data_IF_377767889641
#
_entry.id   IF_377767889641
#
_cell.length_a   1.000
_cell.length_b   1.000
_cell.length_c   1.000
_cell.angle_alpha   90.00
_cell.angle_beta   90.00
_cell.angle_gamma   90.00
#
_symmetry.space_group_name_H-M   'P 1'
#
loop_
_entity.id
_entity.type
_entity.pdbx_description
1 polymer ?
#
# COMPACT_ATOMS: atom_id res chain seq x y z
N UNK A 1 -16.93 30.22 -22.47
CA UNK A 1 -17.56 29.44 -20.95
C UNK A 1 -18.51 28.99 -21.51
N UNK A 2 -18.45 27.49 -20.60
CA UNK A 2 -19.59 26.72 -21.20
C UNK A 2 -20.78 26.20 -19.54
N UNK A 3 -22.06 26.35 -20.08
CA UNK A 3 -22.89 25.89 -19.06
C UNK A 3 -22.71 24.31 -19.28
N UNK A 4 -22.61 23.74 -18.31
CA UNK A 4 -23.13 22.50 -17.84
C UNK A 4 -24.18 22.20 -16.68
N UNK A 5 -25.22 21.52 -17.11
CA UNK A 5 -26.77 21.30 -16.68
C UNK A 5 -26.15 19.64 -15.37
N UNK A 6 -26.30 19.95 -14.32
CA UNK A 6 -26.38 18.76 -13.53
C UNK A 6 -28.00 18.02 -13.43
N UNK A 7 -28.45 16.71 -13.53
CA UNK A 7 -29.72 15.93 -13.58
C UNK A 7 -29.75 14.84 -12.07
N UNK A 8 -29.41 14.72 -11.26
CA UNK A 8 -29.27 13.81 -10.47
C UNK A 8 -30.68 12.90 -9.84
N UNK A 9 -30.88 11.75 -9.82
CA UNK A 9 -32.07 10.73 -9.38
C UNK A 9 -31.52 9.64 -8.43
N UNK A 10 -32.22 9.10 -8.26
CA UNK A 10 -31.82 7.73 -7.01
C UNK A 10 -32.69 6.79 -7.61
N UNK A 11 -32.33 5.51 -7.64
CA UNK A 11 -34.08 4.58 -7.31
C UNK A 11 -34.65 4.64 -6.08
N UNK A 12 -35.69 4.06 -6.70
CA UNK A 12 -37.04 4.24 -5.34
C UNK A 12 -38.31 3.30 -5.84
N UNK A 13 -38.88 2.69 -5.28
CA UNK A 13 -39.93 1.76 -5.32
C UNK A 13 -40.53 2.24 -6.06
N UNK A 14 -41.09 3.64 -6.22
CA UNK A 14 -41.85 4.39 -7.16
C UNK A 14 -41.32 5.11 -8.59
N UNK A 15 -40.05 4.39 -8.62
CA UNK A 15 -39.36 5.25 -9.75
C UNK A 15 -38.06 6.11 -9.24
N UNK A 16 -37.46 7.09 -10.08
CA UNK A 16 -36.21 7.61 -9.66
C UNK A 16 -36.88 9.20 -9.26
N UNK A 17 -36.21 9.06 -8.42
CA UNK A 17 -36.15 10.14 -7.31
C UNK A 17 -35.43 11.26 -7.03
N UNK A 18 -35.46 12.81 -7.09
CA UNK A 18 -34.61 13.45 -6.86
C UNK A 18 -33.80 13.30 -5.79
N UNK A 19 -32.05 13.61 -6.35
CA UNK A 19 -31.21 13.68 -5.39
C UNK A 19 -30.91 15.23 -4.28
N UNK A 20 -31.78 15.51 -4.32
CA UNK A 20 -31.74 16.84 -3.63
C UNK A 20 -30.66 16.93 -2.73
N UNK A 21 -30.01 18.46 -2.63
CA UNK A 21 -28.90 18.88 -2.00
C UNK A 21 -27.76 17.85 -1.66
N UNK A 22 -27.67 17.15 -2.53
CA UNK A 22 -26.41 16.61 -2.85
C UNK A 22 -25.32 17.20 -3.68
N UNK A 23 -24.52 17.52 -3.29
CA UNK A 23 -22.60 17.72 -3.69
C UNK A 23 -21.99 17.07 -4.74
N UNK A 24 -21.89 18.23 -5.76
CA UNK A 24 -21.30 18.19 -6.96
C UNK A 24 -19.56 18.71 -7.26
N UNK A 25 -18.72 18.25 -6.91
CA UNK A 25 -17.31 18.77 -6.90
C UNK A 25 -16.71 18.54 -8.18
N UNK A 26 -16.25 20.38 -8.76
CA UNK A 26 -15.94 20.07 -10.38
C UNK A 26 -14.61 20.40 -10.51
N UNK A 27 -13.31 19.64 -11.00
CA UNK A 27 -12.17 19.81 -10.36
C UNK A 27 -11.41 19.55 -11.53
N UNK A 28 -10.21 20.46 -12.66
CA UNK A 28 -9.84 20.00 -13.82
C UNK A 28 -8.68 19.39 -13.16
N UNK A 29 -8.11 18.59 -13.72
CA UNK A 29 -6.88 17.40 -13.89
C UNK A 29 -5.55 18.23 -13.19
N UNK A 30 -5.40 19.05 -14.30
CA UNK A 30 -4.27 20.11 -14.22
C UNK A 30 -4.39 21.32 -14.34
N UNK A 31 -3.41 22.06 -14.05
CA UNK A 31 -3.60 23.73 -14.34
C UNK A 31 -4.01 24.16 -16.12
N UNK A 32 -4.12 24.87 -16.52
CA UNK A 32 -4.56 24.93 -17.78
C UNK A 32 -4.29 26.53 -17.88
N UNK A 33 -3.96 27.29 -18.75
CA UNK A 33 -4.82 28.67 -19.79
C UNK A 33 -5.70 29.09 -19.71
N UNK A 34 -6.35 30.09 -19.53
CA UNK A 34 -7.61 30.22 -20.13
C UNK A 34 -7.14 31.93 -20.47
N UNK A 35 -7.49 31.71 -21.75
CA UNK A 35 -6.63 33.07 -22.12
C UNK A 35 -5.13 33.39 -21.64
N UNK A 36 -5.20 34.70 -21.03
CA UNK A 36 -3.48 34.85 -20.32
C UNK A 36 -3.57 34.68 -18.96
N UNK A 37 -5.06 34.09 -18.10
CA UNK A 37 -5.40 33.74 -17.08
C UNK A 37 -4.62 32.16 -16.66
N UNK A 38 -3.52 32.14 -15.72
CA UNK A 38 -2.95 30.03 -15.27
C UNK A 38 -4.39 30.40 -14.43
N UNK A 39 -5.16 28.55 -15.02
CA UNK A 39 -6.03 28.38 -13.92
C UNK A 39 -5.38 27.61 -13.30
N UNK A 40 -5.21 27.44 -11.39
CA UNK A 40 -4.26 25.79 -11.25
C UNK A 40 -5.74 25.21 -10.71
N UNK A 41 -4.95 23.85 -10.40
CA UNK A 41 -4.92 22.71 -10.07
C UNK A 41 -6.66 22.92 -8.66
N UNK A 42 -7.36 23.63 -8.50
CA UNK A 42 -8.45 23.80 -7.44
C UNK A 42 -9.60 23.94 -8.03
N UNK A 43 -10.55 22.92 -7.42
CA UNK A 43 -12.00 22.67 -8.16
C UNK A 43 -12.70 23.94 -7.22
N UNK A 44 -14.09 23.64 -7.61
CA UNK A 44 -15.46 23.71 -6.87
C UNK A 44 -16.22 22.77 -6.60
N UNK A 45 -17.24 23.37 -5.75
CA UNK A 45 -18.82 22.56 -5.27
C UNK A 45 -19.52 23.52 -5.62
N UNK A 46 -20.46 22.68 -5.82
CA UNK A 46 -22.07 22.86 -6.10
C UNK A 46 -22.93 21.85 -5.19
N UNK A 47 -24.27 22.51 -4.93
CA UNK A 47 -25.07 21.99 -4.31
C UNK A 47 -26.15 22.02 -5.07
N UNK A 48 -27.04 20.65 -5.35
CA UNK A 48 -28.50 19.65 -6.52
C UNK A 48 -29.22 20.87 -5.57
N UNK A 49 -30.55 21.60 -6.08
CA UNK A 49 -31.66 22.41 -5.65
C UNK A 49 -32.38 20.85 -5.07
N UNK A 50 -33.27 21.60 -4.55
CA UNK A 50 -34.52 20.33 -4.25
C UNK A 50 -34.96 19.24 -5.19
N UNK A 51 -34.87 19.47 -6.57
CA UNK A 51 -35.13 18.50 -7.89
C UNK A 51 -33.43 17.94 -8.01
N UNK A 52 -32.59 17.45 -7.25
CA UNK A 52 -31.58 17.44 -8.23
C UNK A 52 -30.76 17.85 -9.14
N UNK A 53 -30.79 18.97 -9.20
CA UNK A 53 -30.03 20.19 -10.49
C UNK A 53 -29.52 20.90 -9.89
N UNK A 54 -28.40 21.51 -10.77
CA UNK A 54 -27.98 22.45 -10.84
C UNK A 54 -27.00 22.87 -12.07
N UNK A 55 -27.02 24.21 -12.30
CA UNK A 55 -26.12 24.85 -13.10
C UNK A 55 -24.74 25.21 -13.02
N UNK A 56 -23.86 24.69 -13.97
CA UNK A 56 -22.59 25.74 -13.26
C UNK A 56 -22.08 26.02 -14.55
N UNK A 57 -20.57 26.78 -14.66
CA UNK A 57 -20.51 27.27 -15.70
C UNK A 57 -18.98 27.42 -15.84
N UNK A 58 -18.17 26.91 -16.72
CA UNK A 58 -16.77 26.69 -16.82
C UNK A 58 -15.83 26.48 -17.73
N UNK A 59 -15.13 26.82 -17.95
CA UNK A 59 -13.95 26.97 -19.07
C UNK A 59 -14.32 25.66 -19.83
N UNK A 60 -14.28 25.75 -21.63
CA UNK A 60 -14.26 24.51 -22.04
C UNK A 60 -12.66 23.77 -21.94
N UNK A 61 -12.70 22.47 -22.13
CA UNK A 61 -11.31 21.90 -22.37
C UNK A 61 -10.47 21.56 -23.79
N UNK A 62 -9.21 21.64 -23.88
CA UNK A 62 -8.81 22.31 -24.80
C UNK A 62 -7.45 20.89 -25.51
N UNK A 63 -8.05 19.79 -24.40
CA UNK A 63 -6.73 18.31 -24.55
C UNK A 63 -5.53 19.06 -24.20
N UNK A 64 -5.50 20.11 -23.44
CA UNK A 64 -4.50 19.68 -22.30
C UNK A 64 -5.09 19.30 -20.60
N UNK A 65 -6.21 19.27 -20.08
CA UNK A 65 -6.70 18.65 -19.00
C UNK A 65 -8.56 18.23 -19.56
N UNK A 66 -8.97 17.56 -18.64
CA UNK A 66 -10.30 16.94 -18.73
C UNK A 66 -11.09 18.19 -17.04
N UNK A 67 -12.11 17.69 -16.63
CA UNK A 67 -12.49 17.71 -15.40
C UNK A 67 -12.94 16.38 -14.82
N UNK A 68 -12.54 16.61 -13.53
CA UNK A 68 -12.90 14.89 -12.77
C UNK A 68 -13.94 15.72 -12.17
N UNK A 69 -15.75 15.27 -12.31
CA UNK A 69 -16.85 15.53 -11.58
C UNK A 69 -16.92 14.23 -10.81
N UNK A 70 -17.05 14.78 -9.30
CA UNK A 70 -17.63 14.05 -8.05
C UNK A 70 -18.66 14.40 -7.77
N UNK A 71 -19.90 13.49 -7.84
CA UNK A 71 -21.05 13.58 -7.38
C UNK A 71 -21.45 12.61 -5.72
N UNK A 72 -21.72 13.09 -4.82
CA UNK A 72 -21.69 12.79 -3.27
C UNK A 72 -20.86 12.67 -2.24
N UNK A 73 -20.92 12.73 -0.98
CA UNK A 73 -20.26 12.26 -0.55
C UNK A 73 -19.00 11.08 -0.39
N UNK A 74 -17.91 11.16 0.72
CA UNK A 74 -17.37 9.58 1.39
C UNK A 74 -18.32 8.55 1.83
N UNK A 75 -19.57 9.09 2.00
CA UNK A 75 -20.04 8.66 3.09
C UNK A 75 -21.57 7.84 1.82
N UNK A 76 -21.89 8.06 1.20
CA UNK A 76 -22.57 8.26 -0.09
C UNK A 76 -22.40 6.72 -0.83
N UNK A 77 -23.29 5.37 -0.61
CA UNK A 77 -23.24 4.17 -1.43
C UNK A 77 -23.15 4.19 -2.79
N UNK A 78 -23.57 5.76 -3.29
CA UNK A 78 -23.66 5.94 -4.86
C UNK A 78 -23.31 6.68 -5.64
N UNK A 79 -22.21 7.53 -4.58
CA UNK A 79 -21.03 8.02 -4.77
C UNK A 79 -20.21 7.78 -6.15
N UNK A 80 -20.22 8.22 -7.37
CA UNK A 80 -19.52 8.44 -8.14
C UNK A 80 -18.44 9.55 -9.08
N UNK A 81 -17.56 8.89 -9.85
CA UNK A 81 -16.88 10.00 -10.71
C UNK A 81 -16.98 9.86 -11.56
N UNK A 82 -16.51 10.83 -12.74
CA UNK A 82 -16.65 11.07 -13.87
C UNK A 82 -15.34 11.97 -14.66
N UNK A 83 -14.53 11.36 -15.35
CA UNK A 83 -13.60 12.66 -16.21
C UNK A 83 -14.42 12.85 -17.42
N UNK A 84 -14.32 14.06 -17.42
CA UNK A 84 -15.33 14.41 -18.65
C UNK A 84 -14.52 15.71 -19.22
N UNK A 85 -14.48 15.55 -21.05
CA UNK A 85 -14.25 17.08 -21.75
C UNK A 85 -15.72 17.84 -21.86
N UNK A 86 -15.18 18.96 -21.94
CA UNK A 86 -16.49 20.23 -21.90
C UNK A 86 -15.95 20.88 -23.14
N UNK A 87 -16.79 20.78 -23.96
CA UNK A 87 -16.89 21.42 -25.37
C UNK A 87 -16.83 22.93 -25.07
N UNK A 88 -16.59 23.86 -26.43
CA UNK A 88 -17.10 25.24 -26.23
C UNK A 88 -18.22 25.58 -26.65
N UNK A 89 -19.19 25.25 -25.86
CA UNK A 89 -20.09 25.62 -26.42
C UNK A 89 -20.89 26.92 -25.90
N UNK A 90 -21.98 27.94 -26.87
CA UNK A 90 -22.70 28.70 -26.17
C UNK A 90 -24.07 28.25 -25.74
N UNK A 91 -24.31 27.14 -26.09
CA UNK A 91 -25.75 26.51 -25.11
C UNK A 91 -25.08 25.59 -24.12
N UNK A 92 -26.61 25.26 -22.69
CA UNK A 92 -25.87 24.71 -21.87
C UNK A 92 -25.91 22.91 -22.67
N UNK A 93 -24.94 22.50 -21.65
CA UNK A 93 -24.84 20.59 -22.04
C UNK A 93 -24.71 20.25 -20.86
N UNK A 94 -26.11 18.72 -21.24
CA UNK A 94 -26.41 18.30 -20.77
C UNK A 94 -25.24 17.41 -19.70
N UNK A 95 -25.16 17.19 -18.07
CA UNK A 95 -23.64 16.70 -17.94
C UNK A 95 -23.67 14.72 -18.21
N UNK A 96 -24.93 14.40 -18.54
CA UNK A 96 -24.79 13.46 -18.96
C UNK A 96 -24.74 12.67 -20.49
N UNK A 97 -24.48 13.77 -21.18
CA UNK A 97 -24.28 14.34 -22.83
C UNK A 97 -22.33 13.95 -22.90
N UNK A 98 -21.68 14.30 -21.52
CA UNK A 98 -20.54 14.82 -21.82
C UNK A 98 -19.56 13.79 -21.83
N UNK A 99 -18.55 13.74 -22.87
CA UNK A 99 -17.84 12.69 -23.32
C UNK A 99 -16.75 12.28 -21.99
N UNK A 100 -17.01 10.65 -22.00
CA UNK A 100 -15.66 10.29 -20.43
C UNK A 100 -14.67 9.91 -21.32
N UNK A 101 -13.54 10.60 -20.25
CA UNK A 101 -12.10 10.32 -21.23
C UNK A 101 -11.51 9.81 -19.93
N UNK A 102 -10.23 9.00 -20.01
CA UNK A 102 -9.10 8.72 -19.64
C UNK A 102 -8.17 9.80 -18.73
N UNK A 103 -8.41 10.01 -17.73
CA UNK A 103 -7.68 11.12 -17.16
C UNK A 103 -6.29 11.56 -17.31
N UNK A 104 -5.48 10.30 -17.94
CA UNK A 104 -3.91 10.49 -18.12
C UNK A 104 -3.76 10.53 -19.51
N UNK A 105 -4.50 10.36 -20.64
CA UNK A 105 -4.22 10.16 -21.60
C UNK A 105 -5.34 11.21 -22.79
N UNK A 106 -6.48 11.89 -21.80
CA UNK A 106 -7.31 12.47 -21.94
C UNK A 106 -8.13 11.72 -23.54
N UNK A 107 -7.93 10.73 -23.70
CA UNK A 107 -8.33 9.79 -25.34
C UNK A 107 -10.52 9.52 -24.22
N UNK A 108 -11.03 9.79 -25.45
CA UNK A 108 -12.28 9.09 -24.98
C UNK A 108 -11.93 7.62 -23.95
N UNK A 109 -12.65 7.74 -22.77
CA UNK A 109 -12.86 6.54 -22.00
C UNK A 109 -13.18 5.13 -23.12
N UNK A 110 -12.63 4.17 -23.22
CA UNK A 110 -13.28 2.78 -23.56
C UNK A 110 -14.54 2.84 -23.16
N UNK A 111 -15.64 3.49 -23.80
CA UNK A 111 -17.12 2.81 -23.41
C UNK A 111 -16.94 1.30 -23.90
N UNK A 112 -17.73 0.54 -22.64
CA UNK A 112 -18.08 -0.90 -23.49
C UNK A 112 -19.15 -1.03 -23.94
N UNK A 113 -19.98 0.23 -24.24
CA UNK A 113 -21.48 0.22 -24.99
C UNK A 113 -20.60 0.35 -26.86
N UNK A 114 -21.42 -0.52 -27.41
CA UNK A 114 -21.16 -0.65 -28.95
C UNK A 114 -20.73 0.71 -30.02
N UNK A 115 -19.71 0.67 -30.37
CA UNK A 115 -18.54 1.31 -31.21
C UNK A 115 -20.07 1.53 -31.96
N UNK A 116 -19.93 2.85 -32.89
CA UNK A 116 -20.81 3.44 -33.85
C UNK A 116 -21.25 2.25 -34.57
N UNK A 117 -22.48 1.55 -34.52
CA UNK A 117 -23.18 1.12 -35.40
C UNK A 117 -23.68 1.82 -36.52
N UNK A 118 -23.70 1.31 -37.81
CA UNK A 118 -23.99 1.89 -38.92
C UNK A 118 -24.84 0.61 -39.58
N UNK A 119 -25.89 1.13 -40.42
CA UNK A 119 -27.05 0.43 -40.90
C UNK A 119 -26.35 1.04 -42.40
N UNK A 120 -26.40 0.25 -43.19
CA UNK A 120 -26.29 0.22 -45.02
C UNK A 120 -27.44 0.14 -45.28
N UNK A 121 -28.53 1.14 -46.20
CA UNK A 121 -29.72 0.91 -46.74
C UNK A 121 -29.43 0.75 -48.40
N UNK A 122 -30.19 -0.12 -49.12
CA UNK A 122 -30.16 -0.32 -50.22
C UNK A 122 -31.16 0.59 -51.03
N UNK A 123 -31.31 1.46 -50.77
CA UNK A 123 -32.88 2.78 -51.21
C UNK A 123 -32.65 3.84 -49.85
N UNK A 124 -32.83 4.96 -50.69
CA UNK A 124 -33.79 6.04 -49.54
C UNK A 124 -34.86 5.66 -48.71
N UNK A 125 -35.71 4.71 -49.59
CA UNK A 125 -37.28 4.25 -48.34
C UNK A 125 -36.82 3.47 -47.75
N UNK A 126 -35.55 2.31 -47.55
CA UNK A 126 -35.61 1.63 -47.01
C UNK A 126 -34.25 2.29 -46.09
N UNK A 127 -33.92 3.75 -46.08
CA UNK A 127 -32.81 4.17 -45.07
C UNK A 127 -34.12 5.03 -44.45
N UNK A 128 -35.26 5.68 -44.85
CA UNK A 128 -35.87 6.18 -44.01
C UNK A 128 -36.44 5.46 -43.26
N UNK A 129 -36.98 3.88 -43.28
CA UNK A 129 -37.56 3.29 -42.38
C UNK A 129 -36.09 2.24 -41.79
N UNK A 130 -35.51 2.32 -41.60
CA UNK A 130 -34.24 1.83 -40.87
C UNK A 130 -34.31 2.97 -40.00
N UNK A 131 -33.89 4.18 -40.64
CA UNK A 131 -33.64 5.61 -39.49
C UNK A 131 -34.58 5.72 -38.49
N UNK A 132 -35.80 5.28 -39.20
CA UNK A 132 -37.18 5.31 -37.68
C UNK A 132 -37.07 4.31 -36.82
N UNK A 133 -36.73 2.78 -37.47
CA UNK A 133 -36.47 2.10 -36.34
C UNK A 133 -35.59 1.36 -35.85
N UNK A 134 -34.62 2.28 -35.78
CA UNK A 134 -33.16 2.29 -35.00
C UNK A 134 -32.63 3.40 -34.81
N UNK A 135 -33.24 4.37 -33.89
CA UNK A 135 -33.00 5.13 -33.09
C UNK A 135 -31.78 5.35 -32.33
N UNK A 136 -30.31 6.13 -32.94
CA UNK A 136 -29.16 5.79 -32.37
C UNK A 136 -28.30 5.32 -33.07
N UNK A 137 -28.67 4.49 -34.14
CA UNK A 137 -27.67 3.75 -35.17
C UNK A 137 -27.43 5.24 -36.36
N UNK A 138 -26.59 5.18 -36.89
CA UNK A 138 -26.06 5.82 -38.10
C UNK A 138 -26.41 4.85 -39.44
N UNK A 139 -28.16 5.59 -40.28
CA UNK A 139 -28.34 4.62 -41.46
C UNK A 139 -27.44 5.76 -42.55
N UNK A 140 -26.42 4.82 -43.85
CA UNK A 140 -26.48 4.98 -44.62
C UNK A 140 -26.86 4.69 -45.85
N UNK A 141 -27.10 6.10 -46.91
CA UNK A 141 -27.62 5.69 -48.08
C UNK A 141 -26.33 5.99 -49.41
N UNK A 142 -25.68 5.34 -49.56
CA UNK A 142 -24.92 5.72 -50.92
C UNK A 142 -25.51 6.19 -51.92
N UNK A 143 -25.94 7.30 -53.27
CA UNK A 143 -26.29 6.87 -54.43
C UNK A 143 -25.17 7.35 -55.72
N UNK A 144 -25.77 6.67 -56.68
CA UNK A 144 -24.98 6.93 -58.28
C UNK A 144 -23.97 6.30 -57.81
N UNK A 145 -22.47 7.18 -58.12
CA UNK A 145 -21.07 6.60 -58.36
C UNK A 145 -20.84 5.98 -56.97
N UNK A 146 -21.45 6.95 -55.95
CA UNK A 146 -20.47 6.92 -54.44
C UNK A 146 -21.17 5.37 -54.30
N UNK A 147 -21.89 4.77 -54.92
CA UNK A 147 -21.99 3.44 -54.01
C UNK A 147 -20.86 2.31 -53.64
N UNK A 148 -20.56 2.11 -54.94
CA UNK A 148 -19.22 1.07 -54.92
C UNK A 148 -18.05 1.86 -54.17
N UNK A 149 -17.75 3.25 -53.98
CA UNK A 149 -16.88 3.53 -53.23
C UNK A 149 -17.00 4.07 -51.43
N UNK A 150 -18.83 4.40 -51.42
CA UNK A 150 -18.90 4.08 -49.89
C UNK A 150 -19.01 2.65 -49.56
N UNK A 151 -19.46 2.07 -50.32
CA UNK A 151 -19.29 0.13 -49.89
C UNK A 151 -18.14 -0.35 -49.31
N UNK A 152 -17.06 -0.21 -50.26
CA UNK A 152 -15.42 -0.05 -49.74
C UNK A 152 -14.89 0.24 -48.84
N UNK A 153 -15.31 1.45 -48.62
CA UNK A 153 -15.27 2.62 -47.34
C UNK A 153 -15.31 1.77 -46.26
N UNK A 154 -16.97 1.57 -46.39
CA UNK A 154 -17.34 0.72 -45.05
C UNK A 154 -16.72 -0.70 -44.76
N UNK A 155 -17.00 -1.38 -45.74
CA UNK A 155 -16.35 -2.68 -45.40
C UNK A 155 -14.35 -2.21 -44.78
N UNK A 156 -13.65 -1.87 -45.51
CA UNK A 156 -12.22 -1.05 -44.92
C UNK A 156 -12.54 -0.23 -43.36
N UNK A 157 -14.06 0.00 -43.11
CA UNK A 157 -14.02 0.57 -41.81
C UNK A 157 -14.92 -0.66 -40.59
N UNK A 158 -14.81 -1.72 -41.17
CA UNK A 158 -15.65 -2.93 -40.60
C UNK A 158 -13.77 -3.82 -39.89
N UNK A 159 -13.26 -4.21 -41.37
CA UNK A 159 -11.67 -4.38 -40.74
C UNK A 159 -11.10 -3.53 -40.06
N UNK A 160 -11.24 -2.01 -39.81
CA UNK A 160 -10.21 -1.58 -38.72
C UNK A 160 -10.91 -1.46 -37.62
N UNK A 161 -12.36 -1.09 -37.60
CA UNK A 161 -12.96 -1.75 -36.41
C UNK A 161 -12.40 -3.47 -35.96
N UNK A 162 -12.70 -4.31 -36.39
CA UNK A 162 -11.82 -5.89 -35.72
C UNK A 162 -10.46 -5.53 -35.70
N UNK A 163 -9.36 -5.12 -36.13
CA UNK A 163 -8.21 -4.67 -35.60
C UNK A 163 -8.13 -4.18 -34.23
N UNK A 164 -8.55 -3.14 -34.23
CA UNK A 164 -9.25 -2.10 -32.80
C UNK A 164 -9.29 -2.69 -31.95
N UNK A 165 -10.45 -3.60 -32.04
CA UNK A 165 -11.11 -4.29 -30.84
C UNK A 165 -10.23 -5.25 -30.64
N UNK A 166 -9.15 -6.14 -31.59
CA UNK A 166 -8.40 -7.06 -31.32
C UNK A 166 -7.20 -6.31 -30.31
N UNK A 167 -6.35 -4.98 -30.81
CA UNK A 167 -5.78 -4.52 -30.10
C UNK A 167 -5.72 -3.75 -28.80
N UNK A 168 -7.11 -3.64 -28.64
CA UNK A 168 -8.06 -3.44 -27.43
C UNK A 168 -7.57 -4.23 -26.20
N UNK A 169 -8.03 -5.51 -26.88
CA UNK A 169 -8.28 -6.86 -26.26
C UNK A 169 -6.71 -7.19 -25.63
N UNK A 170 -5.90 -6.87 -26.53
CA UNK A 170 -4.58 -7.26 -26.22
C UNK A 170 -4.33 -6.28 -24.94
N UNK A 171 -4.75 -4.58 -25.45
CA UNK A 171 -3.81 -4.02 -24.32
C UNK A 171 -4.61 -4.54 -22.80
N UNK A 172 -6.08 -4.56 -22.62
CA UNK A 172 -6.66 -5.27 -21.90
C UNK A 172 -5.70 -6.25 -21.01
N UNK A 173 -5.54 -7.00 -21.58
CA UNK A 173 -4.64 -8.29 -21.44
C UNK A 173 -3.19 -7.76 -20.50
N UNK A 174 -2.60 -6.98 -21.53
CA UNK A 174 -1.14 -6.06 -20.58
C UNK A 174 -1.84 -5.71 -19.60
N UNK A 175 -2.62 -4.73 -19.40
CA UNK A 175 -2.74 -4.24 -18.41
C UNK A 175 -2.97 -4.77 -17.08
N UNK A 176 -3.82 -6.20 -17.33
CA UNK A 176 -4.16 -7.05 -16.22
C UNK A 176 -3.00 -7.89 -15.68
N UNK A 177 -2.46 -7.86 -17.32
CA UNK A 177 -0.22 -8.66 -16.45
C UNK A 177 0.01 -7.71 -15.52
N UNK A 178 -0.08 -6.00 -16.05
CA UNK A 178 0.65 -5.58 -15.48
C UNK A 178 0.41 -5.23 -13.69
N UNK A 179 -1.13 -5.10 -13.08
CA UNK A 179 -1.86 -4.99 -12.27
C UNK A 179 -1.36 -5.89 -10.95
N UNK A 180 -1.74 -7.51 -11.96
CA UNK A 180 -0.85 -8.48 -11.08
C UNK A 180 0.30 -8.16 -10.76
N UNK A 181 1.27 -7.98 -11.54
CA UNK A 181 2.70 -7.51 -11.48
C UNK A 181 3.06 -6.66 -9.87
N UNK A 182 1.97 -5.65 -10.34
CA UNK A 182 2.22 -4.58 -9.03
C UNK A 182 1.88 -5.23 -7.65
N UNK A 183 0.70 -5.83 -8.03
CA UNK A 183 0.20 -6.27 -6.40
C UNK A 183 0.97 -7.50 -5.90
N UNK A 184 2.34 -8.22 -7.17
CA UNK A 184 2.67 -8.94 -6.93
C UNK A 184 4.37 -8.43 -6.15
N UNK A 185 4.62 -7.10 -6.21
CA UNK A 185 5.87 -6.62 -5.66
C UNK A 185 5.02 -5.99 -4.64
N UNK A 186 3.79 -5.57 -4.46
CA UNK A 186 3.69 -4.97 -2.93
C UNK A 186 3.60 -6.06 -1.75
N UNK A 187 3.20 -7.40 -2.14
CA UNK A 187 3.29 -8.27 -1.15
C UNK A 187 4.50 -8.76 -1.20
N UNK A 188 5.62 -8.73 -2.19
CA UNK A 188 6.72 -8.74 -1.38
C UNK A 188 7.45 -7.76 -0.70
N UNK A 189 6.76 -6.53 -0.75
CA UNK A 189 7.89 -5.60 -0.11
C UNK A 189 7.02 -6.14 1.67
N UNK A 190 5.93 -6.45 1.57
CA UNK A 190 5.14 -6.66 2.97
C UNK A 190 6.15 -7.64 3.61
N UNK A 191 6.43 -9.05 2.59
CA UNK A 191 7.20 -10.02 3.32
C UNK A 191 8.59 -9.66 4.23
N UNK A 192 9.12 -8.97 2.96
CA UNK A 192 10.60 -8.24 3.45
C UNK A 192 10.36 -7.46 4.59
N UNK A 193 9.73 -6.42 4.89
CA UNK A 193 9.05 -5.59 6.15
C UNK A 193 8.93 -6.51 7.37
N UNK A 194 7.94 -7.68 7.27
CA UNK A 194 7.92 -8.60 8.17
C UNK A 194 9.44 -9.20 8.73
N UNK A 195 9.94 -9.66 7.63
CA UNK A 195 11.61 -10.60 7.86
C UNK A 195 12.39 -9.41 8.51
N UNK A 196 12.11 -8.41 8.11
CA UNK A 196 13.71 -7.25 8.88
C UNK A 196 12.79 -6.93 10.59
N UNK A 197 11.54 -7.23 10.66
CA UNK A 197 10.89 -6.95 11.92
C UNK A 197 11.65 -8.11 12.77
N UNK A 198 11.04 -9.61 12.39
CA UNK A 198 11.31 -10.51 12.71
C UNK A 198 13.18 -10.66 12.94
N UNK A 199 14.01 -9.66 12.56
CA UNK A 199 15.12 -10.03 12.36
C UNK A 199 16.03 -9.15 13.44
N UNK A 200 15.34 -7.84 13.63
CA UNK A 200 15.34 -7.21 14.64
C UNK A 200 14.80 -7.13 15.90
N UNK A 201 13.87 -8.32 16.10
CA UNK A 201 13.45 -8.61 17.37
C UNK A 201 14.42 -9.91 17.86
N UNK A 202 14.54 -10.21 16.70
CA UNK A 202 15.74 -11.43 17.20
C UNK A 202 17.11 -10.97 17.48
N UNK A 203 17.93 -10.14 17.06
CA UNK A 203 18.64 -9.07 17.38
C UNK A 203 18.36 -8.48 19.06
N UNK A 204 17.38 -7.89 19.48
CA UNK A 204 17.28 -7.48 20.46
C UNK A 204 17.25 -8.93 21.64
N UNK A 205 16.07 -9.87 21.51
CA UNK A 205 16.78 -11.24 22.18
C UNK A 205 18.15 -11.33 22.62
N UNK A 206 18.77 -11.21 21.37
CA UNK A 206 20.63 -12.05 21.69
C UNK A 206 21.41 -11.20 22.52
N UNK A 207 20.84 -9.88 22.15
CA UNK A 207 21.55 -8.45 23.18
C UNK A 207 21.26 -9.33 24.37
N UNK A 208 19.38 -9.14 24.68
CA UNK A 208 19.21 -9.33 26.18
C UNK A 208 19.74 -10.76 26.69
N UNK A 209 20.06 -11.53 26.21
CA UNK A 209 20.97 -13.10 26.45
C UNK A 209 22.37 -12.80 26.76
N UNK A 210 23.03 -12.09 26.29
CA UNK A 210 24.06 -11.54 25.71
C UNK A 210 24.45 -11.06 27.78
N UNK A 211 23.67 -9.88 27.83
CA UNK A 211 23.48 -9.44 28.93
C UNK A 211 23.35 -10.03 30.57
N UNK A 212 22.45 -11.43 30.26
CA UNK A 212 22.05 -12.11 31.13
C UNK A 212 23.29 -12.83 31.40
N UNK A 213 24.04 -13.86 29.89
CA UNK A 213 25.21 -14.40 30.64
C UNK A 213 26.45 -13.69 31.04
N UNK A 214 26.91 -12.64 30.84
CA UNK A 214 27.12 -11.42 31.25
C UNK A 214 27.48 -10.99 33.11
N UNK A 215 26.27 -11.22 33.30
CA UNK A 215 25.86 -10.88 34.39
C UNK A 215 26.34 -12.52 35.36
N UNK A 216 25.69 -13.82 34.47
CA UNK A 216 25.69 -14.67 35.33
C UNK A 216 27.86 -15.01 35.14
N UNK A 217 28.48 -14.31 34.42
CA UNK A 217 29.90 -14.53 34.56
C UNK A 217 30.39 -14.21 35.85
N UNK A 218 29.69 -12.71 35.69
CA UNK A 218 30.38 -11.42 36.75
C UNK A 218 30.39 -12.52 38.37
N UNK A 219 29.08 -13.06 38.50
CA UNK A 219 28.46 -13.50 39.83
C UNK A 219 29.40 -15.33 39.97
N UNK A 220 29.80 -15.70 39.03
CA UNK A 220 30.57 -16.81 39.20
C UNK A 220 32.08 -16.66 39.54
N UNK A 221 32.49 -15.54 38.93
CA UNK A 221 34.00 -14.63 39.70
C UNK A 221 33.75 -13.99 40.50
N UNK A 222 32.55 -13.64 41.28
CA UNK A 222 32.58 -13.17 42.48
C UNK A 222 32.35 -14.85 43.30
N UNK A 223 31.55 -15.82 43.18
CA UNK A 223 31.57 -16.95 44.06
C UNK A 223 32.78 -17.39 44.21
N UNK A 224 33.59 -17.37 43.10
CA UNK A 224 34.97 -17.82 42.80
C UNK A 224 35.85 -17.14 43.76
N UNK A 225 36.11 -16.03 43.93
CA UNK A 225 36.38 -15.58 44.78
C UNK A 225 36.17 -15.73 46.35
N UNK A 226 34.62 -15.46 46.65
CA UNK A 226 34.41 -15.96 48.08
C UNK A 226 34.94 -17.27 48.51
N UNK A 227 35.07 -18.70 47.22
CA UNK A 227 35.65 -19.99 47.58
C UNK A 227 37.20 -19.83 48.08
N UNK A 228 37.74 -18.84 47.41
CA UNK A 228 39.34 -18.78 47.23
C UNK A 228 39.63 -18.21 48.83
N UNK A 229 38.93 -17.42 49.37
CA UNK A 229 39.02 -16.63 50.85
C UNK A 229 38.39 -17.97 51.43
N UNK A 230 37.43 -18.66 51.60
CA UNK A 230 37.40 -19.48 52.51
C UNK A 230 38.47 -20.36 52.63
N UNK A 231 39.29 -21.00 51.40
CA UNK A 231 40.23 -21.65 51.28
C UNK A 231 40.99 -21.18 52.17
N UNK A 232 41.64 -20.04 51.48
CA UNK A 232 42.70 -19.89 52.55
C UNK A 232 42.38 -19.55 54.24
N UNK A 233 41.45 -18.82 54.47
CA UNK A 233 40.71 -19.61 55.65
C UNK A 233 40.83 -20.34 56.58
N UNK A 234 40.30 -21.60 56.14
CA UNK A 234 40.32 -22.81 56.26
C UNK A 234 41.97 -23.11 56.41
N UNK A 235 42.73 -22.96 55.87
CA UNK A 235 44.49 -23.21 55.67
C UNK A 235 44.79 -23.03 56.34
N UNK A 236 44.47 -21.26 57.25
CA UNK A 236 44.84 -20.73 58.07
C UNK A 236 44.74 -21.58 59.40
N UNK A 237 43.02 -21.52 59.62
CA UNK A 237 42.63 -22.35 61.27
C UNK A 237 42.99 -23.80 61.07
N UNK A 238 43.57 -24.40 59.76
CA UNK A 238 43.84 -26.22 60.01
C UNK A 238 45.63 -25.70 60.59
N UNK A 239 46.42 -25.01 60.07
CA UNK A 239 47.83 -24.56 60.61
C UNK A 239 47.70 -23.92 62.12
N UNK A 240 46.67 -23.57 62.21
CA UNK A 240 46.89 -22.86 63.68
C UNK A 240 46.23 -23.64 64.69
N UNK A 241 45.30 -24.89 64.24
CA UNK A 241 45.28 -26.19 65.30
C UNK A 241 46.66 -26.56 65.05
N UNK A 242 47.09 -27.58 64.26
CA UNK A 242 48.30 -28.23 64.31
C UNK A 242 49.17 -27.84 65.18
N UNK A 243 49.78 -25.87 65.17
CA UNK A 243 50.72 -25.70 66.06
C UNK A 243 50.27 -25.53 67.57
N UNK A 244 48.38 -25.18 68.01
CA UNK A 244 48.25 -25.49 69.04
C UNK A 244 48.28 -26.95 69.64
N UNK A 245 48.29 -28.38 68.66
CA UNK A 245 48.48 -29.53 68.87
C UNK A 245 50.04 -29.48 69.46
N UNK A 246 51.25 -29.34 68.65
CA UNK A 246 52.31 -29.41 68.32
C UNK A 246 52.73 -28.97 69.59
N UNK A 247 52.20 -27.61 70.06
CA UNK A 247 52.78 -26.92 71.35
C UNK A 247 52.12 -27.35 72.78
N UNK A 248 50.70 -28.00 72.66
CA UNK A 248 50.86 -28.98 73.26
C UNK A 248 51.12 -30.41 73.52
N UNK A 249 51.75 -31.25 72.56
CA UNK A 249 52.77 -32.10 72.76
C UNK A 249 54.12 -31.90 73.14
N UNK A 250 54.64 -30.34 72.48
CA UNK A 250 55.65 -30.17 73.89
C UNK A 250 56.30 -29.87 74.86
N UNK A 251 55.03 -29.42 75.46
CA UNK A 251 54.63 -29.19 76.81
C UNK A 251 54.78 -30.74 77.61
N UNK A 252 54.24 -31.61 77.10
CA UNK A 252 53.99 -32.92 77.96
C UNK A 252 54.83 -33.52 78.06
N UNK A 253 56.29 -32.88 77.02
CA UNK A 253 57.92 -33.81 77.12
C UNK A 253 58.36 -32.85 78.08
N UNK A 254 58.54 -31.84 78.62
CA UNK A 254 58.99 -31.05 79.33
C UNK A 254 59.43 -31.17 80.79
N UNK A 255 58.85 -32.02 81.13
CA UNK A 255 58.52 -32.18 82.69
C UNK A 255 59.38 -33.81 83.66
N UNK A 256 60.29 -33.85 82.32
CA UNK A 256 61.14 -35.14 82.75
C UNK A 256 62.86 -35.13 83.04
N UNK A 257 63.05 -33.80 83.86
CA UNK A 257 64.49 -33.38 84.07
C UNK A 257 64.55 -33.71 85.83
N UNK A 258 64.50 -35.05 85.75
CA UNK A 258 64.67 -35.38 87.41
C UNK A 258 66.33 -35.21 88.07
N UNK A 259 66.44 -34.69 88.20
CA UNK A 259 68.28 -34.69 89.08
C UNK A 259 68.07 -35.36 90.12
N UNK A 260 68.58 -36.74 90.36
CA UNK A 260 70.06 -37.15 91.10
C UNK A 260 69.73 -38.66 91.36
N UNK A 261 70.56 -39.62 91.79
CA UNK A 261 72.43 -39.60 92.02
C UNK A 261 73.46 -40.49 91.30
N UNK A 262 74.57 -39.83 91.75
CA UNK A 262 75.52 -40.32 92.03
C UNK A 262 75.94 -41.23 93.19
N UNK A 263 76.62 -42.79 92.65
CA UNK A 263 77.13 -43.53 93.63
C UNK A 263 77.39 -45.18 93.10
N UNK A 264 78.90 -45.14 93.07
CA UNK A 264 79.67 -45.82 93.32
C UNK A 264 79.52 -47.06 92.54
N UNK A 265 80.90 -47.84 91.46
CA UNK A 265 82.19 -48.22 92.08
C UNK A 265 82.01 -49.79 92.86
N UNK A 266 82.32 -50.62 92.23
CA UNK A 266 83.21 -51.44 92.38
C UNK A 266 83.20 -52.92 91.35
N UNK A 267 84.35 -53.57 90.83
CA UNK A 267 84.51 -55.07 91.05
C UNK A 267 84.91 -55.78 89.11
N UNK A 268 86.55 -55.24 89.07
CA UNK A 268 87.62 -55.95 88.85
C UNK A 268 87.30 -57.44 88.15
N UNK A 269 88.19 -57.50 87.22
CA UNK A 269 89.20 -58.67 87.11
C UNK A 269 88.89 -59.46 85.79
N UNK A 270 90.31 -59.33 85.08
CA UNK A 270 91.26 -60.02 84.66
C UNK A 270 91.71 -61.02 84.00
N UNK A 271 92.59 -60.72 82.81
CA UNK A 271 93.59 -61.72 83.05
C UNK A 271 94.57 -60.89 81.83
#
# INVERSE_FOLDING_TARGET
>A
MTKINFDFGKPSAGGIVDLSNATVSVIPTERFRNDSRIVVREGFEVALDTKGKATVTVPPTDNTFCYEVTVGLDTDLWKFRRYVTVPDSTTAVEFADLVDVDSNTLAPALNSGAALTYLLAGSLSEAQSMSAANPGQMVFYPEGQAKTVASQILEDLTGARAVVEAQSAVAAQAANAAQASAAGAQAAGVQAADAMQAVSEQTAQVSANVAAVQSVADSISESKAVVESHANEALTAIDEAVKSVQDKASDATGDDKAETPDAADDGSQEA
#
